data_IF_711309501156
#
_entry.id   IF_711309501156
#
_cell.length_a   1.000
_cell.length_b   1.000
_cell.length_c   1.000
_cell.angle_alpha   90.00
_cell.angle_beta   90.00
_cell.angle_gamma   90.00
#
_symmetry.space_group_name_H-M   'P 1'
#
loop_
_entity.id
_entity.type
_entity.pdbx_description
1 polymer ?
#
# COMPACT_ATOMS: atom_id res chain seq x y z
N UNK A 1 -70.60 -7.49 -3.12
CA UNK A 1 -68.91 -8.79 -2.47
C UNK A 1 -68.04 -8.14 -3.24
N UNK A 2 -67.89 -8.46 -4.60
CA UNK A 2 -66.26 -8.90 -5.28
C UNK A 2 -65.38 -7.80 -5.09
N UNK A 3 -65.89 -6.50 -4.94
CA UNK A 3 -64.70 -5.66 -4.68
C UNK A 3 -64.00 -5.47 -3.52
N UNK A 4 -64.38 -5.82 -2.60
CA UNK A 4 -63.81 -6.55 -0.82
C UNK A 4 -62.75 -7.02 -1.44
N UNK A 5 -63.05 -8.26 -2.63
CA UNK A 5 -61.82 -9.25 -2.63
C UNK A 5 -61.07 -8.54 -3.20
N UNK A 6 -61.05 -7.88 -4.45
CA UNK A 6 -59.90 -7.33 -5.42
C UNK A 6 -59.21 -6.62 -4.01
N UNK A 7 -59.52 -5.70 -2.97
CA UNK A 7 -58.82 -5.21 -2.27
C UNK A 7 -57.96 -5.90 -1.75
N UNK A 8 -58.46 -7.04 -0.73
CA UNK A 8 -58.11 -7.96 0.32
C UNK A 8 -56.55 -8.62 -0.90
N UNK A 9 -56.69 -8.91 -2.21
CA UNK A 9 -55.73 -9.41 -3.05
C UNK A 9 -54.42 -8.61 -3.28
N UNK A 10 -55.45 -7.41 -3.66
CA UNK A 10 -54.01 -6.23 -3.98
C UNK A 10 -52.82 -6.01 -2.60
N UNK A 11 -53.75 -5.83 -1.60
CA UNK A 11 -52.91 -5.73 -0.21
C UNK A 11 -52.11 -7.20 0.16
N UNK A 12 -52.68 -8.37 -0.54
CA UNK A 12 -51.90 -9.71 -0.43
C UNK A 12 -50.54 -9.43 -1.45
N UNK A 13 -50.89 -9.11 -2.20
CA UNK A 13 -49.72 -8.68 -2.94
C UNK A 13 -48.97 -7.65 -2.84
N UNK A 14 -49.06 -6.48 -2.45
CA UNK A 14 -48.41 -5.34 -2.02
C UNK A 14 -47.52 -6.15 -0.90
N UNK A 15 -47.65 -6.74 -0.46
CA UNK A 15 -47.31 -7.41 1.04
C UNK A 15 -46.15 -8.51 0.53
N UNK A 16 -46.17 -9.51 -0.89
CA UNK A 16 -45.62 -10.19 -1.41
C UNK A 16 -44.23 -8.92 -2.15
N UNK A 17 -44.20 -7.47 -2.37
CA UNK A 17 -43.47 -7.03 -2.91
C UNK A 17 -42.91 -6.15 -2.36
N UNK A 18 -42.54 -6.52 -0.88
CA UNK A 18 -41.37 -6.23 -0.32
C UNK A 18 -40.29 -7.78 -1.21
N UNK A 19 -39.76 -6.95 -2.04
CA UNK A 19 -38.39 -7.26 -2.31
C UNK A 19 -37.61 -7.43 -1.44
N UNK A 20 -36.97 -8.46 -1.43
CA UNK A 20 -35.81 -8.66 -0.62
C UNK A 20 -34.81 -7.83 -1.59
N UNK A 21 -35.08 -6.49 -0.67
CA UNK A 21 -33.53 -6.08 -0.87
C UNK A 21 -32.59 -7.20 -0.37
N UNK A 22 -31.74 -7.52 -1.55
CA UNK A 22 -30.49 -8.14 -1.12
C UNK A 22 -29.57 -6.59 -0.44
N UNK A 23 -29.62 -6.73 0.79
CA UNK A 23 -29.08 -5.69 1.17
C UNK A 23 -27.51 -6.19 0.71
N UNK A 24 -27.33 -4.82 0.28
CA UNK A 24 -25.51 -4.61 -0.59
C UNK A 24 -24.56 -5.09 0.92
N UNK A 25 -23.34 -5.53 0.53
CA UNK A 25 -22.61 -5.73 1.04
C UNK A 25 -22.06 -4.86 1.79
N UNK A 26 -21.96 -5.35 3.39
CA UNK A 26 -21.59 -4.12 4.50
C UNK A 26 -20.58 -3.43 3.78
N UNK A 27 -21.20 -2.38 4.07
CA UNK A 27 -19.87 -0.98 3.89
C UNK A 27 -19.06 -0.25 5.03
N UNK A 28 -19.34 -1.41 6.11
CA UNK A 28 -18.43 -0.31 7.60
C UNK A 28 -19.01 -1.92 8.59
N UNK A 29 -17.66 -1.87 9.33
CA UNK A 29 -17.69 -2.43 10.71
C UNK A 29 -18.89 -2.56 11.00
N UNK A 30 -19.87 -1.71 11.81
CA UNK A 30 -21.34 -1.46 12.17
C UNK A 30 -21.93 -2.69 11.50
N UNK A 31 -21.99 -2.70 10.08
CA UNK A 31 -23.21 -3.16 9.17
C UNK A 31 -22.54 -4.48 9.46
N UNK A 32 -21.13 -5.06 9.17
CA UNK A 32 -20.77 -6.33 8.97
C UNK A 32 -21.54 -7.32 10.44
N UNK A 33 -22.21 -8.34 10.25
CA UNK A 33 -23.01 -8.91 11.09
C UNK A 33 -22.08 -9.86 12.21
N UNK A 34 -22.19 -9.72 13.61
CA UNK A 34 -21.73 -10.14 14.63
C UNK A 34 -22.50 -11.70 14.57
N UNK A 35 -21.65 -12.67 15.06
CA UNK A 35 -21.88 -14.35 15.55
C UNK A 35 -22.56 -13.72 17.07
N UNK A 36 -23.90 -14.10 17.37
CA UNK A 36 -24.56 -14.37 18.62
C UNK A 36 -23.73 -14.54 19.60
N UNK A 37 -23.38 -13.81 20.75
CA UNK A 37 -22.40 -14.81 21.70
C UNK A 37 -21.27 -14.40 21.90
N UNK A 38 -20.51 -14.12 20.44
CA UNK A 38 -19.47 -13.66 20.35
C UNK A 38 -18.81 -12.16 21.58
N UNK A 39 -17.74 -12.35 22.27
CA UNK A 39 -16.88 -11.16 22.63
C UNK A 39 -16.15 -10.91 22.60
N UNK A 40 -15.74 -9.88 22.55
CA UNK A 40 -14.79 -8.89 22.07
C UNK A 40 -13.44 -9.31 22.52
N UNK A 41 -12.06 -9.38 21.35
CA UNK A 41 -11.38 -9.88 22.21
C UNK A 41 -10.05 -8.65 21.77
N UNK A 42 -9.67 -7.54 22.81
CA UNK A 42 -8.68 -6.07 22.75
C UNK A 42 -7.42 -6.59 22.31
N UNK A 43 -7.17 -7.90 23.21
CA UNK A 43 -5.85 -8.23 23.21
C UNK A 43 -5.30 -8.98 21.83
N UNK A 44 -6.03 -9.78 20.98
CA UNK A 44 -5.71 -10.05 19.48
C UNK A 44 -6.35 -8.91 18.74
N UNK A 45 -7.24 -8.03 18.94
CA UNK A 45 -7.29 -6.24 17.91
C UNK A 45 -5.49 -6.09 18.19
N UNK A 46 -4.78 -5.99 19.27
CA UNK A 46 -3.69 -4.80 19.30
C UNK A 46 -3.03 -6.03 18.82
N UNK A 47 -3.05 -7.29 18.76
CA UNK A 47 -1.58 -8.47 18.09
C UNK A 47 -1.73 -7.88 16.77
N UNK A 48 -2.44 -7.70 16.08
CA UNK A 48 -3.05 -7.45 14.47
C UNK A 48 -2.42 -6.30 13.93
N UNK A 49 -2.92 -5.26 14.82
CA UNK A 49 -2.49 -3.59 14.27
C UNK A 49 -0.88 -3.86 15.07
N UNK A 50 -0.19 -4.24 15.99
CA UNK A 50 1.15 -3.98 16.13
C UNK A 50 1.83 -5.01 15.28
N UNK A 51 1.49 -5.65 14.21
CA UNK A 51 2.32 -6.47 13.43
C UNK A 51 3.03 -5.06 12.46
N UNK A 52 4.49 -5.71 12.56
CA UNK A 52 5.36 -4.28 12.31
C UNK A 52 5.26 -3.83 10.70
N UNK A 53 5.36 -2.50 10.52
CA UNK A 53 5.05 -1.83 9.41
C UNK A 53 5.57 -2.14 7.77
N UNK A 54 6.79 -2.97 8.27
CA UNK A 54 7.60 -4.12 7.07
C UNK A 54 6.23 -4.52 6.23
N UNK A 55 5.11 -4.98 6.51
CA UNK A 55 4.06 -5.53 6.36
C UNK A 55 2.79 -4.52 6.04
N UNK A 56 3.24 -3.18 6.81
CA UNK A 56 2.18 -2.21 5.88
C UNK A 56 2.06 -2.06 4.89
N UNK A 57 1.26 -1.72 3.95
CA UNK A 57 1.54 -1.25 2.46
C UNK A 57 1.49 0.49 2.81
N UNK A 58 2.49 0.90 2.13
CA UNK A 58 2.59 2.54 1.86
C UNK A 58 1.45 3.06 1.32
N UNK A 59 0.45 2.95 0.80
CA UNK A 59 -0.38 3.15 0.55
C UNK A 59 -2.12 2.88 0.94
N UNK A 60 -1.85 2.31 2.52
CA UNK A 60 -2.88 2.48 2.98
C UNK A 60 -3.24 3.82 3.82
N UNK A 61 -4.46 3.84 3.80
CA UNK A 61 -5.40 5.06 4.01
C UNK A 61 -5.61 5.35 5.63
N UNK A 62 -6.71 3.50 5.66
CA UNK A 62 -6.67 3.47 7.05
C UNK A 62 -6.86 1.65 7.42
N UNK A 63 -6.74 1.12 8.76
CA UNK A 63 -7.30 -0.29 8.69
C UNK A 63 -8.17 -0.12 10.23
N UNK A 64 -8.96 -0.87 9.99
CA UNK A 64 -10.21 -1.23 11.13
C UNK A 64 -9.82 -2.72 11.69
N UNK A 65 -9.23 -3.22 12.76
CA UNK A 65 -9.43 -4.20 13.25
C UNK A 65 -10.11 -4.61 13.90
N UNK A 66 -11.41 -5.59 14.15
CA UNK A 66 -11.93 -6.02 15.15
C UNK A 66 -12.06 -7.28 15.45
N UNK A 67 -11.80 -7.71 16.65
CA UNK A 67 -11.38 -9.48 16.84
C UNK A 67 -12.46 -10.12 18.11
N UNK A 68 -12.83 -11.28 18.20
CA UNK A 68 -13.45 -11.93 18.59
C UNK A 68 -13.41 -13.34 18.34
N UNK A 69 -14.28 -13.68 20.50
CA UNK A 69 -14.63 -15.11 20.68
C UNK A 69 -15.70 -15.57 20.67
N UNK A 70 -16.43 -16.87 20.33
CA UNK A 70 -17.18 -17.40 20.75
C UNK A 70 -16.70 -18.84 21.34
N UNK A 71 -17.77 -19.34 22.04
CA UNK A 71 -17.50 -21.03 22.70
C UNK A 71 -18.66 -21.67 21.65
N UNK A 72 -18.66 -21.90 20.55
CA UNK A 72 -18.90 -23.18 19.60
C UNK A 72 -17.66 -23.15 18.26
N UNK A 73 -18.30 -24.64 17.64
CA UNK A 73 -17.47 -25.13 16.40
C UNK A 73 -17.52 -24.28 15.35
N UNK A 74 -16.76 -23.64 14.81
CA UNK A 74 -16.45 -23.03 13.42
C UNK A 74 -17.56 -23.06 12.58
N UNK A 75 -17.66 -24.47 12.20
CA UNK A 75 -19.23 -24.79 11.28
C UNK A 75 -20.22 -24.03 11.36
N UNK A 76 -20.70 -23.76 12.86
CA UNK A 76 -21.76 -22.88 12.85
C UNK A 76 -21.62 -21.27 12.29
N UNK A 77 -20.59 -20.56 12.73
CA UNK A 77 -19.85 -19.18 12.60
C UNK A 77 -20.20 -19.31 10.89
N UNK A 78 -19.45 -19.93 10.52
CA UNK A 78 -19.30 -20.05 9.05
C UNK A 78 -20.67 -20.11 7.90
N UNK A 79 -21.44 -20.60 8.75
CA UNK A 79 -22.84 -20.77 8.28
C UNK A 79 -23.37 -19.42 8.09
N UNK A 80 -23.48 -18.83 9.39
CA UNK A 80 -23.76 -18.08 9.94
C UNK A 80 -23.53 -16.95 8.91
N UNK A 81 -22.07 -16.54 8.53
CA UNK A 81 -21.43 -15.66 7.94
C UNK A 81 -22.01 -15.87 6.47
N UNK A 82 -21.92 -17.00 5.63
CA UNK A 82 -22.32 -17.32 3.95
C UNK A 82 -23.58 -16.93 4.22
N UNK A 83 -24.55 -16.83 5.21
CA UNK A 83 -25.88 -16.20 5.31
C UNK A 83 -26.30 -15.36 4.82
N UNK A 84 -25.46 -14.57 6.07
CA UNK A 84 -25.52 -13.32 5.90
C UNK A 84 -24.75 -12.20 5.43
N UNK A 85 -23.84 -12.62 4.57
CA UNK A 85 -23.27 -11.99 3.59
C UNK A 85 -23.58 -12.30 2.21
N UNK A 86 -24.53 -12.95 2.15
CA UNK A 86 -24.95 -13.80 0.92
C UNK A 86 -23.80 -14.40 0.32
N UNK A 87 -22.38 -14.57 0.73
CA UNK A 87 -21.37 -15.16 0.20
C UNK A 87 -21.79 -16.13 -0.36
N UNK A 88 -20.38 -16.05 -1.65
CA UNK A 88 -20.58 -17.66 -2.37
C UNK A 88 -19.02 -18.18 -2.70
N UNK A 89 -18.86 -19.44 -3.05
CA UNK A 89 -17.14 -19.78 -2.79
C UNK A 89 -16.63 -19.17 -4.24
N UNK A 90 -15.93 -18.37 -3.85
CA UNK A 90 -14.44 -17.27 -4.90
C UNK A 90 -13.26 -16.93 -4.75
N UNK A 91 -12.58 -16.65 -5.41
CA UNK A 91 -11.34 -15.88 -5.04
C UNK A 91 -11.27 -14.56 -4.85
N UNK A 92 -9.79 -13.73 -4.59
CA UNK A 92 -9.70 -12.38 -4.56
C UNK A 92 -9.81 -12.50 -6.46
N UNK A 93 -10.21 -11.11 -6.30
CA UNK A 93 -9.77 -10.10 -7.58
C UNK A 93 -7.90 -10.58 -7.98
N UNK A 94 -7.83 -10.64 -9.35
CA UNK A 94 -6.63 -10.27 -9.76
C UNK A 94 -6.42 -9.16 -9.99
N UNK A 95 -6.96 -8.08 -10.24
CA UNK A 95 -7.01 -6.57 -10.09
C UNK A 95 -8.07 -6.04 -9.67
N UNK A 96 -8.42 -5.77 -7.93
CA UNK A 96 -9.39 -5.21 -7.23
C UNK A 96 -9.49 -3.88 -8.22
N UNK A 97 -8.25 -2.59 -8.68
CA UNK A 97 -8.59 -1.29 -9.14
C UNK A 97 -9.07 -1.34 -10.68
N UNK A 98 -9.62 -2.40 -11.06
CA UNK A 98 -10.35 -2.56 -12.41
C UNK A 98 -11.39 -2.03 -12.03
N UNK A 99 -12.05 -1.88 -10.87
CA UNK A 99 -13.58 -1.63 -10.65
C UNK A 99 -14.28 0.00 -10.90
N UNK A 100 -15.00 0.30 -11.29
CA UNK A 100 -15.55 1.37 -11.16
C UNK A 100 -16.08 2.20 -9.95
N UNK A 101 -15.74 3.38 -9.64
CA UNK A 101 -16.22 3.82 -8.70
C UNK A 101 -17.63 3.27 -8.17
N UNK A 102 -17.62 2.98 -6.57
CA UNK A 102 -18.86 2.74 -5.81
C UNK A 102 -19.42 1.26 -6.44
N UNK A 103 -18.83 0.67 -7.33
CA UNK A 103 -18.90 -0.76 -7.35
C UNK A 103 -18.28 -1.51 -6.39
N UNK A 104 -18.79 -2.79 -5.95
CA UNK A 104 -18.63 -3.59 -5.59
C UNK A 104 -18.24 -5.28 -5.86
N UNK A 105 -17.16 -5.81 -6.03
CA UNK A 105 -16.62 -7.31 -6.24
C UNK A 105 -17.70 -8.44 -4.90
N UNK A 106 -18.82 -8.42 -4.87
CA UNK A 106 -19.87 -9.52 -4.27
C UNK A 106 -18.63 -9.99 -2.88
N UNK A 107 -19.42 -10.27 -1.56
CA UNK A 107 -18.75 -11.06 -1.03
C UNK A 107 -18.84 -12.72 -1.29
N UNK A 108 -17.00 -13.08 -1.58
CA UNK A 108 -16.99 -14.18 -1.50
C UNK A 108 -16.30 -15.17 -0.05
N UNK A 109 -16.30 -16.67 -0.37
CA UNK A 109 -15.92 -16.94 0.47
C UNK A 109 -14.57 -18.23 -0.03
N UNK A 110 -14.10 -18.52 0.84
CA UNK A 110 -12.61 -20.00 0.89
C UNK A 110 -12.72 -20.85 1.97
N UNK A 111 -12.45 -21.56 2.30
CA UNK A 111 -12.37 -22.96 3.55
C UNK A 111 -11.31 -23.62 3.46
N UNK A 112 -10.63 -23.56 4.60
CA UNK A 112 -9.33 -24.49 4.62
C UNK A 112 -9.68 -25.76 5.66
N UNK A 113 -9.32 -26.34 5.84
CA UNK A 113 -9.78 -28.06 6.64
C UNK A 113 -8.48 -28.78 7.23
N UNK A 114 -8.55 -29.13 8.43
CA UNK A 114 -7.52 -29.77 9.45
C UNK A 114 -6.77 -30.68 8.36
N UNK A 115 -5.84 -30.39 7.55
CA UNK A 115 -4.58 -31.75 6.97
C UNK A 115 -4.77 -33.23 7.82
N UNK A 116 -4.61 -34.17 6.98
CA UNK A 116 -4.82 -35.65 7.06
C UNK A 116 -3.55 -35.88 8.35
N UNK A 117 -2.35 -35.28 8.36
CA UNK A 117 -1.55 -35.26 9.68
C UNK A 117 -1.50 -35.30 11.08
N UNK A 118 -2.79 -33.98 11.02
CA UNK A 118 -3.16 -34.23 12.75
C UNK A 118 -3.82 -35.16 13.34
N UNK A 119 -4.05 -35.84 12.04
CA UNK A 119 -5.30 -37.39 12.85
C UNK A 119 -3.93 -38.76 13.26
N UNK A 120 -2.43 -38.36 12.84
CA UNK A 120 -1.60 -39.35 12.95
C UNK A 120 -0.73 -39.43 14.61
N UNK A 121 -0.51 -40.49 14.90
CA UNK A 121 0.76 -39.88 16.10
C UNK A 121 1.98 -39.40 15.66
N UNK A 122 2.18 -38.28 16.04
CA UNK A 122 3.60 -37.95 15.89
C UNK A 122 4.62 -38.44 16.80
N UNK A 123 5.73 -38.41 16.47
CA UNK A 123 6.75 -38.97 17.48
C UNK A 123 7.80 -37.91 16.73
N UNK A 124 8.76 -37.51 17.65
CA UNK A 124 10.09 -37.30 18.06
C UNK A 124 11.02 -38.04 18.41
N UNK A 125 11.45 -38.85 18.08
CA UNK A 125 12.82 -39.71 18.25
C UNK A 125 11.53 -41.02 18.77
N UNK A 126 11.79 -41.54 20.08
CA UNK A 126 10.72 -42.13 20.93
C UNK A 126 10.08 -41.39 21.68
N UNK A 127 9.79 -39.72 21.65
CA UNK A 127 8.38 -39.41 22.44
C UNK A 127 7.45 -38.74 21.56
N UNK A 128 6.27 -39.13 22.07
CA UNK A 128 5.00 -38.73 21.78
C UNK A 128 4.99 -37.62 21.95
N UNK A 129 5.04 -36.70 20.37
CA UNK A 129 4.78 -35.05 20.31
C UNK A 129 3.22 -35.00 19.96
N UNK A 130 2.54 -35.71 19.39
CA UNK A 130 1.35 -35.49 18.74
C UNK A 130 0.40 -36.94 19.01
N UNK A 131 -0.30 -36.98 19.80
CA UNK A 131 -1.47 -38.13 20.19
C UNK A 131 -2.97 -38.39 18.97
N UNK A 132 -2.57 -38.23 17.82
CA UNK A 132 -3.72 -38.60 16.63
C UNK A 132 -4.73 -39.51 16.52
N UNK A 133 -4.53 -39.91 17.69
CA UNK A 133 -5.81 -41.31 17.73
C UNK A 133 -6.31 -40.52 18.53
N UNK A 134 -6.03 -40.50 19.40
CA UNK A 134 -6.84 -39.33 20.82
C UNK A 134 -7.77 -37.98 19.65
N UNK A 135 -6.61 -37.40 18.95
CA UNK A 135 -7.13 -36.23 18.03
C UNK A 135 -9.09 -36.36 17.25
N UNK A 136 -8.06 -37.76 16.50
CA UNK A 136 -9.12 -38.36 15.89
C UNK A 136 -10.64 -38.32 15.98
N UNK A 137 -10.56 -39.27 17.54
CA UNK A 137 -11.83 -39.82 18.57
C UNK A 137 -12.06 -38.17 18.88
N UNK A 138 -11.73 -37.46 19.28
CA UNK A 138 -12.33 -35.99 19.18
C UNK A 138 -12.85 -35.27 18.39
N UNK A 139 -12.43 -35.13 17.27
CA UNK A 139 -12.97 -34.71 15.89
C UNK A 139 -14.47 -35.29 15.70
N UNK A 140 -14.21 -36.82 15.51
CA UNK A 140 -15.38 -37.54 15.33
C UNK A 140 -16.46 -37.33 15.81
N UNK A 141 -16.42 -36.47 17.21
CA UNK A 141 -17.57 -36.02 17.94
C UNK A 141 -18.05 -34.46 17.12
N UNK A 142 -17.53 -33.57 16.63
CA UNK A 142 -17.61 -32.52 15.98
C UNK A 142 -18.68 -32.97 14.68
N UNK A 143 -19.05 -31.92 14.14
CA UNK A 143 -19.65 -31.78 12.63
C UNK A 143 -18.50 -31.75 11.84
N UNK A 144 -18.88 -32.52 10.64
CA UNK A 144 -17.94 -32.32 9.28
C UNK A 144 -18.70 -31.40 8.09
N UNK A 145 -17.67 -30.55 7.80
CA UNK A 145 -18.23 -29.64 6.71
C UNK A 145 -18.89 -30.64 5.69
N UNK A 146 -18.21 -31.47 5.10
CA UNK A 146 -17.94 -33.00 4.09
C UNK A 146 -17.61 -33.80 5.10
N UNK A 147 -17.66 -35.22 4.23
CA UNK A 147 -17.22 -36.23 5.22
C UNK A 147 -15.82 -36.75 4.82
N UNK A 148 -15.22 -36.81 6.38
CA UNK A 148 -13.90 -36.89 6.67
C UNK A 148 -13.10 -35.20 7.04
N UNK A 149 -13.54 -34.62 6.29
CA UNK A 149 -13.00 -32.93 6.64
C UNK A 149 -13.47 -31.88 7.75
N UNK A 150 -13.11 -31.38 8.23
CA UNK A 150 -13.12 -30.82 9.28
C UNK A 150 -12.51 -29.01 9.52
N UNK A 151 -13.65 -28.11 9.35
CA UNK A 151 -12.96 -26.47 8.85
C UNK A 151 -12.15 -25.77 9.94
N UNK A 152 -10.92 -25.86 9.14
CA UNK A 152 -10.35 -24.81 10.75
C UNK A 152 -10.05 -23.73 10.71
N UNK A 153 -10.15 -23.23 9.75
CA UNK A 153 -10.69 -21.93 8.69
C UNK A 153 -11.48 -21.15 7.85
N UNK A 154 -12.33 -20.49 7.96
CA UNK A 154 -12.70 -19.39 6.54
C UNK A 154 -12.38 -18.58 6.59
N UNK A 155 -12.32 -18.04 5.37
CA UNK A 155 -12.19 -16.71 4.87
C UNK A 155 -13.30 -15.88 4.08
N UNK A 156 -13.97 -14.39 4.12
CA UNK A 156 -14.66 -13.93 3.44
C UNK A 156 -14.00 -12.73 3.45
N UNK A 157 -14.34 -12.17 1.76
CA UNK A 157 -13.86 -10.95 1.25
C UNK A 157 -14.69 -10.70 0.41
N UNK A 158 -15.05 -8.73 0.42
CA UNK A 158 -15.29 -8.02 -0.23
C UNK A 158 -14.37 -6.43 -0.75
N UNK A 159 -14.41 -6.39 -1.83
CA UNK A 159 -13.99 -4.90 -2.22
C UNK A 159 -15.00 -3.88 -2.83
N UNK A 160 -14.89 -3.09 -2.39
CA UNK A 160 -15.53 -1.35 -2.76
C UNK A 160 -14.58 -0.51 -3.22
N UNK A 161 -14.39 -0.32 -4.48
CA UNK A 161 -14.36 1.19 -4.72
C UNK A 161 -15.00 2.20 -4.25
N UNK A 162 -14.43 3.20 -3.56
CA UNK A 162 -14.91 4.51 -3.17
C UNK A 162 -15.07 5.13 -4.54
N UNK A 163 -16.09 6.27 -4.14
CA UNK A 163 -15.83 7.61 -4.69
C UNK A 163 -14.55 8.35 -5.29
N UNK A 164 -13.78 8.23 -4.64
CA UNK A 164 -12.36 8.57 -4.27
C UNK A 164 -11.51 7.87 -5.39
N UNK A 165 -11.64 6.66 -6.29
CA UNK A 165 -10.66 6.27 -6.44
C UNK A 165 -9.42 4.85 -5.25
N UNK A 166 -10.37 5.26 -4.13
CA UNK A 166 -9.53 4.25 -2.86
C UNK A 166 -10.26 3.09 -2.86
N UNK A 167 -9.75 2.40 -3.01
CA UNK A 167 -10.33 0.38 -2.35
C UNK A 167 -10.27 0.49 -1.02
N UNK A 168 -11.13 -0.06 -0.57
CA UNK A 168 -12.11 -0.67 0.38
C UNK A 168 -11.88 -2.31 0.22
N UNK A 169 -11.47 -3.09 1.12
CA UNK A 169 -11.23 -4.52 1.35
C UNK A 169 -11.96 -4.77 2.74
N UNK A 170 -13.13 -5.56 2.55
CA UNK A 170 -13.47 -6.11 3.88
C UNK A 170 -13.02 -7.71 3.98
N UNK A 171 -12.83 -7.97 5.29
CA UNK A 171 -12.63 -9.58 5.25
C UNK A 171 -13.17 -10.31 6.81
N UNK A 172 -13.51 -10.98 7.00
CA UNK A 172 -13.84 -11.69 8.07
C UNK A 172 -13.44 -12.97 8.00
N UNK A 173 -12.44 -13.32 8.98
CA UNK A 173 -11.49 -14.55 9.03
C UNK A 173 -12.02 -15.54 10.34
N UNK A 174 -12.18 -16.33 10.14
CA UNK A 174 -12.72 -16.98 10.90
C UNK A 174 -11.49 -18.64 11.51
N UNK A 175 -11.28 -18.61 12.75
CA UNK A 175 -10.31 -19.35 12.68
C UNK A 175 -11.00 -20.45 14.15
N UNK A 176 -11.00 -21.94 14.15
CA UNK A 176 -10.97 -22.59 15.11
C UNK A 176 -9.63 -22.64 15.46
N UNK A 177 -10.24 -22.41 17.12
CA UNK A 177 -9.37 -22.39 17.94
C UNK A 177 -8.67 -24.22 18.38
N UNK A 178 -9.13 -25.13 18.15
CA UNK A 178 -8.71 -26.36 17.50
C UNK A 178 -8.61 -27.14 19.31
N UNK A 179 -8.00 -27.34 19.71
CA UNK A 179 -7.26 -28.68 20.50
C UNK A 179 -6.25 -28.82 21.55
N UNK A 180 -6.44 -29.19 22.64
CA UNK A 180 -4.75 -29.45 23.14
C UNK A 180 -5.12 -31.12 23.52
N UNK A 181 -4.26 -31.67 22.83
CA UNK A 181 -3.62 -33.05 22.99
C UNK A 181 -3.45 -33.81 24.28
N UNK A 182 -2.57 -32.87 24.61
CA UNK A 182 -1.18 -33.42 26.32
C UNK A 182 -2.97 -33.16 26.83
N UNK A 183 -3.37 -31.95 27.31
CA UNK A 183 -4.91 -31.70 28.17
C UNK A 183 -6.24 -32.60 27.68
N UNK A 184 -6.04 -32.99 26.39
CA UNK A 184 -7.17 -34.07 26.18
C UNK A 184 -8.36 -33.19 25.79
N UNK A 185 -8.29 -31.76 25.49
CA UNK A 185 -9.07 -30.71 25.54
C UNK A 185 -9.52 -30.29 23.96
N UNK A 186 -10.88 -30.47 23.67
CA UNK A 186 -11.50 -29.90 22.40
C UNK A 186 -11.41 -28.79 23.08
N UNK A 187 -11.35 -27.57 22.34
CA UNK A 187 -11.50 -26.27 22.98
C UNK A 187 -12.69 -25.98 22.15
N UNK A 188 -13.98 -25.91 21.35
CA UNK A 188 -14.80 -25.77 20.76
C UNK A 188 -15.34 -24.53 20.75
N UNK A 189 -14.17 -23.78 19.92
CA UNK A 189 -13.76 -22.12 20.31
C UNK A 189 -13.48 -21.40 18.70
N UNK A 190 -14.46 -20.44 18.47
CA UNK A 190 -14.45 -19.72 17.42
C UNK A 190 -13.72 -18.18 17.24
N UNK A 191 -12.40 -18.25 16.91
CA UNK A 191 -12.01 -16.86 17.06
C UNK A 191 -12.73 -16.09 15.78
N UNK A 192 -12.68 -14.92 15.44
CA UNK A 192 -13.64 -14.12 14.44
C UNK A 192 -13.08 -12.97 14.31
N UNK A 193 -12.39 -12.48 13.28
CA UNK A 193 -12.11 -11.26 12.82
C UNK A 193 -12.55 -10.43 12.04
N UNK A 194 -12.58 -9.23 12.25
CA UNK A 194 -13.40 -8.52 11.35
C UNK A 194 -12.06 -7.58 10.78
N UNK A 195 -11.67 -7.08 9.29
CA UNK A 195 -10.83 -6.56 9.12
C UNK A 195 -11.39 -5.15 7.87
N UNK A 196 -11.20 -4.37 8.07
CA UNK A 196 -10.95 -3.30 6.86
C UNK A 196 -10.00 -3.01 6.85
N UNK A 197 -9.44 -2.81 5.06
CA UNK A 197 -8.50 -1.81 5.09
C UNK A 197 -8.69 -0.94 3.68
N UNK A 198 -8.38 0.00 3.97
CA UNK A 198 -8.59 1.51 2.99
C UNK A 198 -7.61 1.57 2.44
N UNK A 199 -7.36 1.47 1.13
CA UNK A 199 -5.75 1.92 0.39
C UNK A 199 -5.96 3.20 -0.57
N UNK A 200 -5.11 3.89 -0.56
CA UNK A 200 -4.78 5.19 -1.59
C UNK A 200 -5.16 4.49 -2.82
N UNK A 201 -5.87 5.17 -3.70
CA UNK A 201 -5.55 5.24 -5.22
C UNK A 201 -4.83 5.38 -5.92
N UNK A 202 -3.99 4.98 -6.96
CA UNK A 202 -2.79 5.65 -8.13
C UNK A 202 -2.98 6.83 -8.11
N UNK A 203 -3.82 8.01 -8.38
CA UNK A 203 -4.24 9.27 -8.26
C UNK A 203 -4.13 9.88 -6.91
N UNK A 204 -4.29 9.45 -6.11
CA UNK A 204 -3.88 10.06 -4.63
C UNK A 204 -2.22 10.24 -4.39
N UNK A 205 -1.79 8.75 -5.13
CA UNK A 205 -0.29 8.52 -4.71
C UNK A 205 0.51 9.73 -5.37
N UNK A 206 0.24 10.18 -6.40
CA UNK A 206 0.90 10.64 -7.47
C UNK A 206 0.86 11.98 -7.28
N UNK A 207 -0.62 12.22 -6.27
CA UNK A 207 -0.73 14.25 -5.81
C UNK A 207 0.54 13.92 -4.47
N UNK A 208 0.24 13.29 -3.78
CA UNK A 208 1.08 12.96 -2.43
C UNK A 208 2.60 12.74 -2.69
N UNK A 209 2.92 12.23 -3.71
CA UNK A 209 4.31 12.44 -4.31
C UNK A 209 4.81 13.80 -5.04
N UNK A 210 4.04 14.24 -5.55
CA UNK A 210 4.12 15.25 -6.42
C UNK A 210 4.48 16.81 -5.57
N UNK A 211 3.39 16.45 -4.26
CA UNK A 211 3.69 17.04 -3.51
C UNK A 211 4.74 17.69 -2.45
N UNK A 212 4.89 16.49 -2.19
CA UNK A 212 5.88 16.13 -1.30
C UNK A 212 7.17 16.37 -2.23
N UNK A 213 7.68 16.25 -3.52
CA UNK A 213 8.63 16.84 -4.36
C UNK A 213 8.65 18.18 -4.28
N UNK A 214 7.31 18.90 -4.56
CA UNK A 214 7.58 20.05 -5.24
C UNK A 214 7.81 20.84 -3.25
N UNK A 215 7.58 20.43 -2.32
CA UNK A 215 7.80 21.08 -0.68
C UNK A 215 8.92 20.45 -0.62
N UNK A 216 9.85 19.48 -1.09
CA UNK A 216 11.50 19.01 -0.64
C UNK A 216 12.22 19.81 -2.13
N UNK A 217 11.18 20.28 -3.31
CA UNK A 217 12.35 21.51 -4.07
C UNK A 217 12.05 22.73 -3.43
N UNK A 218 11.44 23.30 -3.11
CA UNK A 218 10.96 24.72 -2.34
C UNK A 218 11.36 25.05 -0.73
N UNK A 219 12.06 23.87 -0.42
CA UNK A 219 12.91 23.26 0.99
C UNK A 219 14.72 24.22 0.36
N UNK A 220 14.37 22.88 -0.52
CA UNK A 220 15.91 23.02 -1.07
C UNK A 220 16.29 24.66 -1.87
N UNK A 221 15.15 25.35 -2.80
CA UNK A 221 16.02 26.41 -2.87
C UNK A 221 15.46 26.78 -1.47
N UNK A 222 15.07 27.29 -1.06
CA UNK A 222 15.55 28.28 0.41
C UNK A 222 16.43 27.78 0.58
N UNK A 223 16.76 26.81 0.87
CA UNK A 223 18.39 26.17 1.69
C UNK A 223 19.70 27.16 0.76
N UNK A 224 19.36 26.97 -0.65
CA UNK A 224 20.87 27.78 -1.46
C UNK A 224 20.31 28.89 -1.94
N UNK A 225 19.28 29.38 -1.98
CA UNK A 225 18.89 30.88 -1.36
C UNK A 225 20.05 31.53 -0.27
N UNK A 226 19.43 30.82 1.10
CA UNK A 226 20.40 31.50 2.30
C UNK A 226 22.22 31.18 2.40
N UNK A 227 21.69 30.16 1.55
CA UNK A 227 23.62 29.90 1.35
C UNK A 227 24.21 29.29 0.33
N UNK A 228 24.13 30.53 -0.62
CA UNK A 228 24.50 30.24 -2.20
C UNK A 228 26.41 29.32 -2.03
N UNK A 229 26.61 29.08 -3.02
CA UNK A 229 27.72 28.20 -4.00
C UNK A 229 28.42 28.99 -3.68
N UNK A 230 29.58 28.95 -3.17
CA UNK A 230 30.89 29.56 -3.01
C UNK A 230 32.16 28.55 -4.02
N UNK A 231 33.54 29.50 -4.57
CA UNK A 231 34.19 29.36 -5.13
C UNK A 231 34.73 27.92 -4.42
N UNK A 232 34.95 28.29 -3.10
CA UNK A 232 35.64 27.27 -2.51
C UNK A 232 34.75 25.82 -2.31
N UNK A 233 33.49 25.61 -1.59
CA UNK A 233 32.55 24.51 -2.60
C UNK A 233 32.52 24.32 -3.85
N UNK A 234 32.60 24.77 -4.53
CA UNK A 234 32.36 24.50 -6.39
C UNK A 234 33.98 23.90 -6.60
N UNK A 235 34.77 24.22 -6.20
CA UNK A 235 36.41 24.14 -6.35
C UNK A 235 36.77 24.59 -8.02
N UNK A 236 36.02 25.87 -8.01
CA UNK A 236 36.24 26.25 -9.52
C UNK A 236 35.99 28.11 -9.28
N UNK A 237 36.35 29.29 -9.70
CA UNK A 237 36.19 30.12 -9.61
C UNK A 237 34.70 30.62 -10.27
N UNK A 238 33.97 31.42 -9.97
CA UNK A 238 32.60 31.95 -10.01
C UNK A 238 32.93 32.76 -11.27
N UNK A 239 31.99 32.81 -12.18
CA UNK A 239 32.22 33.26 -13.90
C UNK A 239 31.70 34.88 -13.20
N UNK A 240 32.32 36.18 -13.92
CA UNK A 240 32.66 37.54 -13.44
C UNK A 240 30.90 37.57 -14.23
N UNK A 241 29.92 38.25 -13.21
CA UNK A 241 28.97 38.61 -13.71
C UNK A 241 27.55 37.39 -13.75
N UNK A 242 27.66 36.29 -13.26
CA UNK A 242 26.76 35.38 -13.75
C UNK A 242 26.09 35.41 -12.27
N UNK A 243 24.37 35.47 -12.45
CA UNK A 243 23.62 34.88 -11.27
C UNK A 243 23.16 33.43 -10.85
N UNK A 244 23.69 33.33 -9.62
CA UNK A 244 22.87 32.08 -8.96
C UNK A 244 21.47 31.72 -8.98
N UNK A 245 21.04 30.92 -9.24
CA UNK A 245 19.13 30.81 -9.80
C UNK A 245 19.67 29.54 -8.71
N UNK A 246 18.49 29.61 -7.08
CA UNK A 246 18.72 28.67 -6.05
C UNK A 246 17.11 27.79 -6.73
N UNK A 247 16.41 28.04 -7.29
CA UNK A 247 15.01 27.56 -7.86
C UNK A 247 15.56 26.07 -8.75
N UNK A 248 16.74 25.79 -9.99
CA UNK A 248 16.83 25.62 -11.00
C UNK A 248 17.74 24.69 -10.50
N UNK A 249 18.40 24.96 -9.44
CA UNK A 249 19.52 24.32 -8.88
C UNK A 249 18.98 23.55 -8.00
N UNK A 250 17.61 23.69 -6.69
CA UNK A 250 17.22 22.57 -6.30
C UNK A 250 16.38 21.68 -6.69
N UNK A 251 15.54 21.84 -8.24
CA UNK A 251 15.23 21.06 -9.02
C UNK A 251 15.86 20.34 -9.83
N UNK A 252 17.36 20.42 -9.88
CA UNK A 252 18.18 19.59 -10.22
C UNK A 252 19.08 18.64 -9.31
N UNK A 253 18.80 19.03 -8.21
CA UNK A 253 19.77 18.38 -7.07
C UNK A 253 18.51 17.87 -6.10
N UNK A 254 17.94 16.94 -5.87
CA UNK A 254 16.61 16.37 -5.55
C UNK A 254 17.05 15.14 -4.67
N UNK A 255 17.99 14.28 -5.58
CA UNK A 255 18.78 13.76 -4.74
C UNK A 255 20.21 14.41 -3.72
N UNK A 256 20.25 13.73 -2.69
CA UNK A 256 21.43 13.99 -1.74
C UNK A 256 22.91 13.70 -2.41
N UNK A 257 23.15 12.63 -2.82
CA UNK A 257 24.46 11.96 -3.20
C UNK A 257 25.09 13.24 -4.67
N UNK A 258 24.38 13.82 -5.06
CA UNK A 258 25.02 15.04 -6.05
C UNK A 258 24.07 16.07 -6.16
N UNK A 259 24.55 17.26 -5.97
CA UNK A 259 23.96 18.69 -6.08
C UNK A 259 24.48 19.04 -7.39
N UNK A 260 23.93 19.82 -8.21
CA UNK A 260 23.84 20.99 -9.59
C UNK A 260 23.89 22.26 -9.27
N UNK A 261 24.65 22.78 -9.17
CA UNK A 261 24.49 24.69 -8.86
C UNK A 261 24.46 25.35 -10.35
N UNK A 262 23.20 26.40 -10.36
CA UNK A 262 23.16 26.48 -11.83
C UNK A 262 23.50 27.99 -11.70
N UNK A 263 23.69 28.76 -12.44
CA UNK A 263 24.44 30.31 -13.26
C UNK A 263 23.60 30.61 -14.32
N UNK A 264 23.50 31.89 -14.20
CA UNK A 264 23.31 32.68 -15.94
C UNK A 264 24.33 33.84 -16.05
N UNK A 265 24.72 33.76 -17.46
CA UNK A 265 25.41 34.94 -17.77
C UNK A 265 24.99 35.43 -19.29
N UNK A 266 24.72 36.88 -19.49
CA UNK A 266 24.46 37.37 -20.27
C UNK A 266 25.76 37.31 -21.67
N UNK A 267 26.89 37.09 -21.21
CA UNK A 267 28.14 36.46 -22.20
C UNK A 267 27.38 35.39 -23.12
N UNK A 268 28.48 35.02 -24.28
CA UNK A 268 28.08 34.14 -25.36
C UNK A 268 28.61 32.77 -24.43
N UNK A 269 28.13 31.25 -24.55
CA UNK A 269 29.10 30.39 -24.32
C UNK A 269 30.07 29.92 -24.46
N UNK A 270 30.75 30.18 -25.25
CA UNK A 270 31.90 29.84 -25.49
C UNK A 270 33.01 31.45 -25.18
N UNK A 271 32.36 32.21 -25.09
CA UNK A 271 33.66 33.43 -23.57
C UNK A 271 33.41 32.81 -22.46
N UNK A 272 32.52 32.03 -21.85
CA UNK A 272 32.46 31.40 -20.38
C UNK A 272 33.22 30.53 -20.47
N UNK A 273 33.10 29.61 -21.77
CA UNK A 273 34.15 28.32 -21.77
C UNK A 273 35.49 28.45 -22.04
N UNK A 274 36.24 30.34 -22.28
CA UNK A 274 37.55 30.15 -22.74
C UNK A 274 38.28 30.89 -20.94
N UNK A 275 36.76 31.43 -20.39
CA UNK A 275 37.46 31.93 -19.30
C UNK A 275 38.20 30.59 -18.12
N UNK A 276 36.77 29.68 -18.39
CA UNK A 276 36.86 28.57 -17.89
C UNK A 276 38.04 27.44 -18.34
N UNK A 277 38.39 27.41 -19.19
CA UNK A 277 39.95 27.08 -19.64
C UNK A 277 40.96 27.43 -19.30
N UNK A 278 40.98 28.82 -19.31
CA UNK A 278 42.02 29.69 -19.13
C UNK A 278 42.41 29.22 -17.22
N UNK A 279 41.34 29.41 -16.56
CA UNK A 279 41.74 29.18 -15.09
C UNK A 279 41.77 28.03 -14.53
N UNK A 280 41.36 26.94 -15.13
CA UNK A 280 41.15 25.40 -15.32
C UNK A 280 42.11 24.50 -15.52
N UNK A 281 43.38 25.48 -16.51
CA UNK A 281 44.15 24.61 -17.45
C UNK A 281 43.52 23.39 -17.75
N UNK A 282 42.53 23.17 -18.53
CA UNK A 282 42.03 22.05 -18.83
C UNK A 282 41.25 22.26 -20.22
N UNK A 283 41.27 21.49 -21.28
CA UNK A 283 40.66 21.42 -22.52
C UNK A 283 39.08 20.63 -22.17
N UNK A 284 37.81 21.78 -22.76
CA UNK A 284 36.22 21.19 -22.47
C UNK A 284 36.13 20.20 -23.84
N UNK A 285 35.83 18.93 -23.27
CA UNK A 285 34.80 18.24 -24.99
C UNK A 285 34.19 19.33 -25.31
N UNK A 286 33.61 19.70 -26.03
CA UNK A 286 33.25 20.55 -27.09
C UNK A 286 32.06 19.74 -28.11
N UNK A 287 30.91 20.16 -27.97
CA UNK A 287 29.40 20.08 -28.87
C UNK A 287 28.67 20.73 -29.00
N UNK A 288 27.57 20.64 -29.93
CA UNK A 288 26.50 21.42 -30.38
C UNK A 288 25.83 21.74 -28.97
N UNK A 289 26.04 20.87 -27.93
CA UNK A 289 25.33 21.22 -26.90
C UNK A 289 25.91 21.98 -25.88
N UNK A 290 27.23 22.34 -26.65
CA UNK A 290 28.02 23.36 -25.76
C UNK A 290 29.59 22.86 -25.06
N UNK A 291 29.65 23.14 -23.77
CA UNK A 291 31.18 23.05 -23.29
C UNK A 291 30.95 22.02 -21.82
N UNK A 292 32.27 21.14 -21.62
CA UNK A 292 31.84 19.99 -20.98
C UNK A 292 33.38 20.23 -20.26
N UNK A 293 33.58 20.36 -18.82
CA UNK A 293 34.84 20.38 -18.43
C UNK A 293 34.84 19.09 -17.45
N UNK A 294 35.81 17.83 -16.82
CA UNK A 294 35.63 17.17 -15.94
C UNK A 294 36.55 17.49 -14.60
N UNK A 295 36.00 17.91 -13.83
CA UNK A 295 36.35 18.45 -12.80
C UNK A 295 37.36 17.62 -11.97
N UNK A 296 36.69 16.28 -11.89
CA UNK A 296 36.50 15.00 -11.43
C UNK A 296 35.83 13.85 -11.93
N UNK A 297 37.14 12.91 -12.54
CA UNK A 297 36.61 11.58 -13.44
C UNK A 297 37.81 11.86 -14.60
N UNK A 298 36.73 11.55 -15.72
CA UNK A 298 37.00 11.41 -17.49
C UNK A 298 35.70 11.71 -17.72
N UNK A 299 35.76 12.41 -19.37
CA UNK A 299 34.60 12.74 -19.99
C UNK A 299 34.48 11.16 -20.76
N UNK A 300 33.28 11.14 -21.60
CA UNK A 300 31.95 11.66 -21.63
C UNK A 300 31.66 12.55 -20.62
N UNK A 301 31.26 11.50 -19.15
CA UNK A 301 30.76 11.50 -18.20
C UNK A 301 31.34 11.82 -16.72
N UNK A 302 31.90 13.06 -16.28
CA UNK A 302 32.97 13.24 -14.81
C UNK A 302 31.88 13.16 -13.74
N UNK A 303 32.42 12.57 -13.01
CA UNK A 303 31.39 12.34 -11.57
C UNK A 303 31.25 13.78 -11.22
N UNK A 304 32.18 14.84 -11.08
CA UNK A 304 31.72 16.08 -10.80
C UNK A 304 32.36 17.09 -12.37
N UNK A 305 31.39 18.09 -12.74
CA UNK A 305 31.78 18.36 -14.06
C UNK A 305 31.03 19.99 -14.08
N UNK A 306 31.73 20.52 -14.55
CA UNK A 306 31.03 22.22 -14.98
C UNK A 306 30.79 22.02 -16.74
N UNK A 307 29.61 22.17 -16.89
CA UNK A 307 28.64 22.45 -18.43
C UNK A 307 28.22 23.97 -18.70
N UNK A 308 28.66 24.48 -19.53
CA UNK A 308 28.56 25.65 -20.39
C UNK A 308 27.55 25.78 -21.39
N UNK A 309 26.26 26.22 -21.49
CA UNK A 309 25.27 25.20 -22.47
C UNK A 309 24.53 26.80 -22.93
N UNK A 310 23.92 26.96 -23.97
CA UNK A 310 22.81 27.99 -24.61
C UNK A 310 21.93 27.74 -23.54
N UNK A 311 21.42 28.99 -23.04
CA UNK A 311 19.98 28.77 -22.47
C UNK A 311 18.83 28.61 -23.77
N UNK A 312 18.97 27.28 -24.10
CA UNK A 312 17.17 27.24 -25.19
C UNK A 312 16.14 26.71 -24.12
N UNK A 313 15.99 26.82 -22.47
CA UNK A 313 14.85 26.34 -21.79
C UNK A 313 14.25 27.27 -20.95
N UNK A 314 14.98 27.74 -20.58
CA UNK A 314 14.06 29.03 -19.12
C UNK A 314 14.13 30.35 -19.78
N UNK A 315 12.67 30.62 -20.33
CA UNK A 315 12.31 32.23 -21.13
C UNK A 315 12.94 33.05 -19.94
N UNK A 316 13.27 34.08 -20.25
CA UNK A 316 13.81 35.48 -19.29
C UNK A 316 14.77 35.41 -18.55
N UNK A 317 15.38 34.57 -18.36
CA UNK A 317 16.87 33.94 -18.05
C UNK A 317 17.83 34.23 -18.98
N UNK A 318 19.15 34.93 -18.38
CA UNK A 318 20.42 35.40 -19.54
C UNK A 318 20.66 33.87 -20.31
N UNK A 319 21.57 34.05 -21.83
CA UNK A 319 21.47 33.47 -22.92
C UNK A 319 22.69 32.23 -22.43
N UNK A 320 23.30 31.95 -21.50
CA UNK A 320 24.45 31.07 -20.96
C UNK A 320 24.12 30.69 -19.71
N UNK A 321 23.94 29.34 -19.51
CA UNK A 321 23.65 28.42 -18.59
C UNK A 321 24.78 27.70 -18.35
N UNK A 322 25.14 28.01 -16.77
CA UNK A 322 26.67 27.34 -16.06
C UNK A 322 26.22 26.71 -15.42
N UNK A 323 26.34 25.23 -15.05
CA UNK A 323 25.98 24.50 -14.36
C UNK A 323 27.05 23.31 -13.91
N UNK A 324 27.26 23.25 -12.22
CA UNK A 324 28.37 22.28 -11.90
C UNK A 324 27.36 21.64 -10.93
N UNK A 325 28.23 20.58 -11.75
CA UNK A 325 27.95 19.01 -10.42
C UNK A 325 28.77 18.82 -9.16
N UNK A 326 27.97 18.14 -8.52
CA UNK A 326 29.26 18.04 -7.17
C UNK A 326 28.73 17.10 -6.29
N UNK A 327 29.37 16.02 -6.38
CA UNK A 327 29.07 14.82 -5.25
C UNK A 327 29.21 15.25 -4.26
N UNK A 328 27.95 14.99 -2.91
CA UNK A 328 28.00 15.35 -1.91
C UNK A 328 28.30 14.08 -0.80
N UNK A 329 29.83 14.45 -0.66
CA UNK A 329 30.00 13.35 0.48
C UNK A 329 29.90 13.86 1.64
N UNK A 330 29.47 13.11 2.58
CA UNK A 330 29.20 13.33 4.32
C UNK A 330 31.15 13.40 4.70
#
# INVERSE_FOLDING_TARGET
MRIRWFWFALLFLLLISFSLAVAGAPRSDKEIPLYPGAARDQAAEKGVLEMPAEYASENRRSHTVRAYKVKTIIDDVCKFYIDKLGAKPGAPLDDPYALEPGEVYSPWYELDFYGARIFEDQYEHDTLIQDGKWIRSAFEKRSQWKKGAWLCQAWFEWNIMLDNGDLATYTVVLMDEGYDWRKKVDFKTTQIRIEILVTKSEEALVEEWGSAMDEAMEEKARRFAKNPPTEKMLGIPLYPGAVFNPEISAGLSLDDDYHCYVFFSNDSPAKVAAFYQQRLNKEPSSSEGGYLFALKGKLPIPQEGLAIQPNMLFVGLPQTMISVQKEMRE
#
